data_IF_636943347321
#
_entry.id   IF_636943347321
#
_cell.length_a   1.000
_cell.length_b   1.000
_cell.length_c   1.000
_cell.angle_alpha   90.00
_cell.angle_beta   90.00
_cell.angle_gamma   90.00
#
_symmetry.space_group_name_H-M   'P 1'
#
loop_
_entity.id
_entity.type
_entity.pdbx_description
1 polymer ?
#
# COMPACT_ATOMS: atom_id res chain seq x y z
N UNK A 1 -28.73 38.54 77.17
CA UNK A 1 -29.14 37.36 76.48
C UNK A 1 -27.60 37.74 75.39
N UNK A 2 -26.83 36.66 75.97
CA UNK A 2 -25.34 36.89 75.23
C UNK A 2 -25.37 36.05 73.86
N UNK A 3 -25.39 36.04 73.03
CA UNK A 3 -24.90 35.52 71.56
C UNK A 3 -23.59 35.19 71.34
N UNK A 4 -23.08 34.06 71.67
CA UNK A 4 -21.39 33.51 71.38
C UNK A 4 -21.44 32.99 70.08
N UNK A 5 -20.23 34.21 69.21
CA UNK A 5 -19.99 33.44 67.93
C UNK A 5 -18.86 33.02 67.64
N UNK A 6 -19.18 31.40 67.42
CA UNK A 6 -17.83 30.64 67.02
C UNK A 6 -17.22 30.82 65.61
N UNK A 7 -16.23 31.50 65.78
CA UNK A 7 -15.27 31.75 64.78
C UNK A 7 -14.76 29.99 64.08
N UNK A 8 -15.10 29.92 62.79
CA UNK A 8 -14.15 28.13 62.18
C UNK A 8 -13.20 28.63 61.62
N UNK A 9 -11.43 28.28 61.96
CA UNK A 9 -11.05 28.55 60.69
C UNK A 9 -10.68 27.51 59.99
N UNK A 10 -11.06 27.17 59.07
CA UNK A 10 -10.72 25.90 57.86
C UNK A 10 -9.30 26.33 57.11
N UNK A 11 -8.54 25.35 57.89
CA UNK A 11 -7.26 25.27 57.43
C UNK A 11 -6.89 24.56 55.64
N UNK A 12 -7.32 25.38 54.50
CA UNK A 12 -7.08 24.85 53.07
C UNK A 12 -5.53 23.87 53.27
N UNK A 13 -5.55 22.83 53.16
CA UNK A 13 -4.22 21.93 52.96
C UNK A 13 -4.10 21.86 51.64
N UNK A 14 -3.21 22.26 50.67
CA UNK A 14 -3.24 22.04 49.07
C UNK A 14 -2.25 20.53 49.06
N UNK A 15 -2.58 19.67 49.30
CA UNK A 15 -2.31 18.47 48.54
C UNK A 15 -2.23 18.41 47.29
N UNK A 16 -0.71 18.85 46.39
CA UNK A 16 -0.09 18.46 45.89
C UNK A 16 -0.31 16.99 45.19
N UNK A 17 -1.12 16.14 45.10
CA UNK A 17 -0.88 14.74 43.96
C UNK A 17 -0.66 14.46 42.76
N UNK A 18 0.46 14.64 42.99
CA UNK A 18 1.61 14.09 41.99
C UNK A 18 0.96 12.67 41.14
N UNK A 19 0.32 12.67 40.23
CA UNK A 19 0.07 11.96 39.39
C UNK A 19 1.10 11.25 38.53
N UNK A 20 1.56 10.98 39.28
CA UNK A 20 2.36 9.38 37.94
C UNK A 20 2.00 9.08 37.03
N UNK A 21 1.95 10.15 35.66
CA UNK A 21 1.46 8.78 34.48
C UNK A 21 2.43 8.31 34.39
N UNK A 22 2.06 6.94 34.53
CA UNK A 22 3.14 5.98 33.89
C UNK A 22 1.95 5.64 32.56
N UNK A 23 2.95 5.99 31.34
CA UNK A 23 2.64 6.31 30.16
C UNK A 23 2.71 4.12 29.83
N UNK A 24 1.20 4.02 29.60
CA UNK A 24 0.96 2.34 29.13
C UNK A 24 2.29 1.64 28.44
N UNK A 25 3.16 0.71 28.71
CA UNK A 25 4.21 -0.13 28.22
C UNK A 25 3.62 -0.30 26.85
N UNK A 26 4.01 0.24 25.81
CA UNK A 26 3.75 0.03 24.24
C UNK A 26 4.23 -1.01 23.81
N UNK A 27 2.94 -1.74 23.98
CA UNK A 27 3.70 -3.28 23.73
C UNK A 27 4.14 -3.85 22.87
N UNK A 28 5.43 -4.27 22.67
CA UNK A 28 5.96 -4.29 21.59
C UNK A 28 4.85 -5.35 20.54
N UNK A 29 4.61 -5.22 19.57
CA UNK A 29 3.96 -6.27 19.13
C UNK A 29 4.82 -7.51 18.99
N UNK A 30 4.52 -8.95 19.34
CA UNK A 30 5.35 -9.95 19.39
C UNK A 30 5.96 -9.91 17.41
N UNK A 31 7.30 -9.89 17.46
CA UNK A 31 7.62 -10.34 16.07
C UNK A 31 7.03 -11.44 15.40
N UNK A 32 5.64 -11.22 15.15
CA UNK A 32 5.59 -12.55 14.43
C UNK A 32 6.74 -13.05 13.89
N UNK A 33 7.39 -14.02 13.87
CA UNK A 33 8.53 -14.44 12.87
C UNK A 33 7.31 -14.65 11.27
N UNK A 34 7.75 -14.04 10.53
CA UNK A 34 7.24 -13.08 9.15
C UNK A 34 7.49 -15.20 8.98
N UNK A 35 6.09 -15.67 9.07
CA UNK A 35 6.82 -17.45 8.63
C UNK A 35 7.03 -16.99 7.41
N UNK A 36 8.54 -17.47 7.12
CA UNK A 36 9.34 -18.61 5.69
C UNK A 36 7.97 -18.67 5.00
N UNK A 37 7.34 -17.42 4.02
CA UNK A 37 6.57 -17.81 2.90
C UNK A 37 6.76 -19.13 1.66
N UNK A 38 6.10 -20.05 1.99
CA UNK A 38 6.25 -21.19 0.75
C UNK A 38 7.06 -20.81 -0.64
N UNK A 39 7.86 -21.41 -0.64
CA UNK A 39 8.49 -20.35 -2.28
C UNK A 39 7.92 -21.33 -3.14
N UNK A 40 7.33 -20.34 -3.83
CA UNK A 40 6.44 -20.71 -4.64
C UNK A 40 7.23 -20.55 -6.10
N UNK A 41 7.04 -22.10 -6.83
CA UNK A 41 7.73 -22.29 -8.23
C UNK A 41 7.41 -21.24 -9.03
N UNK A 42 8.14 -20.05 -9.22
CA UNK A 42 7.75 -18.89 -10.30
C UNK A 42 8.34 -20.73 -11.82
N UNK A 43 6.85 -20.10 -12.45
CA UNK A 43 7.67 -21.20 -13.68
C UNK A 43 8.59 -20.57 -14.41
N UNK A 44 9.74 -21.55 -14.55
CA UNK A 44 10.75 -20.80 -15.17
C UNK A 44 10.75 -20.85 -16.57
N UNK A 45 9.78 -20.66 -17.59
CA UNK A 45 9.61 -20.45 -19.04
C UNK A 45 11.27 -20.37 -19.60
N UNK A 46 11.72 -21.36 -20.64
CA UNK A 46 12.80 -21.28 -21.26
C UNK A 46 13.33 -19.28 -21.46
N UNK A 47 12.93 -18.48 -21.46
CA UNK A 47 13.37 -17.18 -21.42
C UNK A 47 13.97 -16.53 -20.54
N UNK A 48 14.81 -15.97 -20.30
CA UNK A 48 15.94 -15.02 -20.18
C UNK A 48 15.13 -14.21 -18.77
N UNK A 49 15.73 -14.08 -17.65
CA UNK A 49 14.98 -13.29 -16.67
C UNK A 49 15.14 -11.98 -16.70
N UNK A 50 14.38 -11.08 -16.28
CA UNK A 50 15.20 -9.81 -15.88
C UNK A 50 16.26 -9.23 -14.68
N UNK A 51 16.62 -8.04 -15.17
CA UNK A 51 17.89 -7.84 -14.10
C UNK A 51 16.85 -6.49 -13.73
N UNK A 52 17.65 -6.29 -12.42
CA UNK A 52 16.89 -4.67 -11.34
C UNK A 52 18.18 -4.27 -11.08
N UNK A 53 18.79 -3.03 -11.09
CA UNK A 53 19.86 -2.42 -10.30
C UNK A 53 18.99 -2.87 -8.79
N UNK A 54 20.24 -2.94 -7.40
CA UNK A 54 19.62 -2.36 -6.72
C UNK A 54 19.10 -1.17 -5.46
N UNK A 55 20.21 -0.54 -6.61
CA UNK A 55 19.75 0.90 -6.50
C UNK A 55 18.04 1.50 -6.14
N UNK A 56 17.33 0.68 -7.38
CA UNK A 56 15.88 1.07 -7.71
C UNK A 56 15.26 0.37 -6.22
N UNK A 57 15.35 -0.11 -5.98
CA UNK A 57 14.74 -0.62 -4.60
C UNK A 57 15.32 -0.06 -3.03
N UNK A 58 16.35 1.42 -3.14
CA UNK A 58 16.49 1.62 -2.37
C UNK A 58 16.11 3.31 -2.18
N UNK A 59 15.13 3.24 -1.40
CA UNK A 59 13.94 4.84 -1.27
C UNK A 59 14.73 5.62 -0.42
N UNK A 60 15.85 5.09 0.23
CA UNK A 60 15.60 6.19 1.53
C UNK A 60 15.66 7.84 1.06
N UNK A 61 16.45 8.11 0.25
CA UNK A 61 16.47 9.15 -0.73
C UNK A 61 15.26 10.17 -1.24
N UNK A 62 13.76 9.30 -1.23
CA UNK A 62 12.82 9.17 -2.31
C UNK A 62 12.17 9.86 -0.92
N UNK A 63 11.26 11.33 -1.30
CA UNK A 63 10.65 11.67 -0.42
C UNK A 63 9.40 11.37 0.58
N UNK A 64 9.08 11.45 0.99
CA UNK A 64 7.51 10.98 1.53
C UNK A 64 6.41 11.95 1.06
N UNK A 65 5.78 11.84 0.02
CA UNK A 65 4.83 12.18 -0.31
C UNK A 65 3.33 11.88 0.16
N UNK A 66 2.60 13.20 0.34
CA UNK A 66 1.14 12.63 0.81
C UNK A 66 0.06 12.60 -0.45
N UNK A 67 -0.07 11.76 -0.52
CA UNK A 67 -1.80 12.33 -1.97
C UNK A 67 -3.03 12.19 -0.98
N UNK A 68 -3.54 12.97 -1.13
CA UNK A 68 -5.00 13.97 -0.72
C UNK A 68 -5.32 14.31 -1.78
N UNK A 69 -7.07 14.10 -2.40
CA UNK A 69 -7.66 15.10 -3.05
C UNK A 69 -9.27 14.89 -2.52
N UNK A 70 -10.07 16.42 -3.31
CA UNK A 70 -11.00 16.04 -3.30
C UNK A 70 -12.05 14.55 -3.76
N UNK A 71 -11.72 14.10 -4.97
CA UNK A 71 -12.18 13.07 -5.39
C UNK A 71 -11.81 11.75 -5.05
N UNK A 72 -12.99 10.77 -4.90
CA UNK A 72 -12.99 9.10 -4.66
C UNK A 72 -11.94 8.67 -5.19
N UNK A 73 -11.09 9.28 -6.40
CA UNK A 73 -9.74 8.31 -6.15
C UNK A 73 -8.26 9.71 -6.26
N UNK A 74 -8.26 10.33 -5.19
CA UNK A 74 -7.24 11.27 -5.54
C UNK A 74 -7.06 11.34 -4.00
N UNK A 75 -7.25 10.31 -2.96
CA UNK A 75 -6.51 10.09 -1.60
C UNK A 75 -6.39 8.75 -1.66
N UNK A 76 -4.72 7.98 -1.49
CA UNK A 76 -4.45 6.87 -1.19
C UNK A 76 -2.96 6.85 -0.39
N UNK A 77 -2.69 5.98 0.69
CA UNK A 77 -1.19 6.13 0.94
C UNK A 77 -0.05 4.79 0.32
N UNK A 78 0.88 5.56 -0.25
CA UNK A 78 2.07 4.81 -1.11
C UNK A 78 3.23 4.58 -0.46
N UNK A 79 4.16 3.78 -0.94
CA UNK A 79 5.61 4.13 -0.89
C UNK A 79 5.86 4.24 -2.24
N UNK A 80 6.56 5.71 -2.26
CA UNK A 80 7.29 6.08 -3.60
C UNK A 80 8.54 5.56 -3.82
N UNK A 81 8.98 4.79 -5.27
CA UNK A 81 10.07 4.75 -5.93
C UNK A 81 10.19 5.82 -6.76
N UNK A 82 11.76 5.65 -7.33
CA UNK A 82 12.47 6.66 -8.41
C UNK A 82 11.99 5.82 -9.51
N UNK A 83 11.53 6.33 -10.17
CA UNK A 83 10.95 5.65 -11.35
C UNK A 83 11.56 5.98 -12.58
N UNK A 84 12.90 6.97 -12.53
CA UNK A 84 13.92 6.98 -13.44
C UNK A 84 14.69 5.75 -13.40
N UNK A 85 15.10 4.99 -12.09
CA UNK A 85 16.01 4.13 -12.21
C UNK A 85 14.99 2.61 -12.75
N UNK A 86 13.45 2.70 -12.69
CA UNK A 86 13.01 1.38 -13.19
C UNK A 86 12.90 1.44 -14.62
N UNK A 87 13.37 2.39 -15.36
CA UNK A 87 13.16 2.66 -17.09
C UNK A 87 13.95 1.23 -17.87
N UNK A 88 15.16 1.62 -17.09
CA UNK A 88 15.76 -0.26 -17.94
C UNK A 88 14.88 -1.07 -17.89
N UNK A 89 14.58 -1.49 -16.73
CA UNK A 89 13.02 -2.59 -16.68
C UNK A 89 12.18 -2.63 -17.37
N UNK A 90 11.45 -1.20 -17.54
CA UNK A 90 10.48 -1.29 -18.37
C UNK A 90 10.61 -1.54 -19.70
N UNK A 91 11.67 -0.70 -20.24
CA UNK A 91 12.06 -1.14 -21.58
C UNK A 91 12.41 -2.19 -22.32
N UNK A 92 13.07 -3.36 -21.01
CA UNK A 92 13.10 -4.85 -21.27
C UNK A 92 11.84 -5.20 -21.27
N UNK A 93 11.07 -4.64 -20.75
CA UNK A 93 9.27 -4.98 -20.79
C UNK A 93 8.52 -4.95 -21.81
N UNK A 94 8.89 -3.99 -22.31
CA UNK A 94 8.63 -3.54 -23.70
C UNK A 94 9.22 -4.24 -24.72
N UNK A 95 10.42 -4.23 -24.78
CA UNK A 95 11.05 -5.29 -26.03
C UNK A 95 10.97 -6.51 -25.66
N UNK A 96 10.65 -7.14 -24.64
CA UNK A 96 9.83 -8.66 -24.52
C UNK A 96 8.18 -8.65 -24.79
N UNK A 97 7.37 -7.53 -24.57
CA UNK A 97 6.25 -7.51 -25.05
C UNK A 97 5.94 -7.01 -26.53
N UNK A 98 7.03 -6.68 -27.24
CA UNK A 98 7.00 -6.12 -28.87
C UNK A 98 6.50 -5.18 -28.80
N UNK A 99 6.03 -4.23 -28.02
CA UNK A 99 5.46 -3.33 -28.38
C UNK A 99 5.46 -2.20 -27.31
N UNK A 100 5.39 -0.50 -27.16
CA UNK A 100 6.23 0.36 -26.24
C UNK A 100 4.46 0.30 -25.41
N UNK A 101 4.92 0.04 -23.95
CA UNK A 101 3.80 0.52 -22.96
C UNK A 101 3.43 2.38 -22.44
N UNK A 102 1.96 2.26 -22.16
CA UNK A 102 1.58 3.26 -21.54
C UNK A 102 2.28 3.26 -20.12
N UNK A 103 2.08 4.40 -19.64
CA UNK A 103 2.49 4.61 -18.12
C UNK A 103 2.47 5.88 -17.71
N UNK A 104 2.64 6.33 -16.15
CA UNK A 104 2.33 7.32 -15.40
C UNK A 104 3.31 8.14 -15.53
N UNK A 105 4.72 8.34 -16.07
CA UNK A 105 5.67 8.56 -15.09
C UNK A 105 5.79 8.47 -13.84
N UNK A 106 5.59 7.28 -12.99
CA UNK A 106 5.88 7.98 -11.54
C UNK A 106 5.88 6.04 -11.64
N UNK A 107 6.37 5.87 -9.85
CA UNK A 107 6.51 4.41 -9.71
C UNK A 107 6.29 4.31 -8.12
N UNK A 108 5.11 3.46 -7.58
CA UNK A 108 4.72 3.34 -6.17
C UNK A 108 4.55 2.21 -5.77
N UNK A 109 4.24 1.72 -4.49
CA UNK A 109 3.26 0.74 -4.20
C UNK A 109 2.48 1.29 -3.40
N UNK A 110 1.19 1.26 -3.77
CA UNK A 110 -0.01 1.67 -3.09
C UNK A 110 -0.70 0.70 -1.96
N UNK A 111 -0.30 1.40 -0.61
CA UNK A 111 -0.42 0.87 0.56
C UNK A 111 -2.26 0.86 1.06
N UNK A 112 -3.00 1.88 0.67
CA UNK A 112 -4.14 1.94 0.81
C UNK A 112 -4.61 2.28 -0.67
N UNK A 113 -5.29 1.87 -1.22
CA UNK A 113 -5.95 1.91 -2.26
C UNK A 113 -7.72 3.30 -2.30
N UNK A 114 -7.65 4.24 -3.12
CA UNK A 114 -8.53 5.10 -3.09
C UNK A 114 -10.01 4.32 -2.75
N UNK A 115 -10.23 3.45 -3.07
CA UNK A 115 -11.57 2.57 -2.58
C UNK A 115 -11.47 2.19 -1.23
N UNK A 116 -10.33 1.38 -1.16
CA UNK A 116 -10.24 1.19 0.94
C UNK A 116 -10.36 2.38 1.62
N UNK A 117 -9.71 3.73 1.39
CA UNK A 117 -9.84 4.84 1.81
C UNK A 117 -10.84 5.80 2.10
N UNK A 118 -11.79 5.66 0.99
CA UNK A 118 -13.11 6.65 0.76
C UNK A 118 -14.30 5.79 0.90
N UNK A 119 -14.28 4.43 0.95
CA UNK A 119 -15.43 3.22 1.28
C UNK A 119 -15.43 3.10 2.43
N UNK A 120 -14.42 2.89 2.91
CA UNK A 120 -14.01 2.04 4.44
C UNK A 120 -13.64 2.68 5.38
N UNK A 121 -12.38 3.51 5.27
CA UNK A 121 -11.57 3.83 6.41
C UNK A 121 -12.11 5.25 6.39
N UNK A 122 -12.38 6.02 5.80
CA UNK A 122 -13.09 7.47 6.19
C UNK A 122 -14.51 7.37 6.46
N UNK A 123 -15.09 6.98 6.24
CA UNK A 123 -16.82 6.57 6.77
C UNK A 123 -16.61 6.26 8.43
N UNK A 124 -15.48 5.50 8.63
CA UNK A 124 -14.89 5.73 10.47
C UNK A 124 -14.57 6.66 10.26
N UNK A 125 -13.96 7.56 10.34
CA UNK A 125 -13.40 8.70 10.75
C UNK A 125 -11.94 8.87 10.67
N UNK A 126 -11.42 7.51 10.00
CA UNK A 126 -9.91 7.89 9.90
C UNK A 126 -9.48 8.83 8.48
N UNK A 127 -9.02 9.76 9.38
CA UNK A 127 -8.23 10.67 8.00
C UNK A 127 -7.03 10.58 7.75
N UNK A 128 -6.50 11.42 6.19
CA UNK A 128 -5.65 11.33 5.84
C UNK A 128 -4.11 11.73 6.78
N UNK A 129 -4.49 12.43 7.54
CA UNK A 129 -3.62 12.62 8.87
C UNK A 129 -2.67 11.45 9.77
N UNK A 130 -4.16 10.77 9.61
CA UNK A 130 -4.01 9.39 10.49
C UNK A 130 -2.88 8.16 9.73
N UNK A 131 -3.16 8.52 8.43
CA UNK A 131 -2.69 7.41 7.51
C UNK A 131 -1.33 7.63 7.10
N UNK A 132 -1.06 9.15 7.01
CA UNK A 132 0.49 9.58 7.30
C UNK A 132 1.34 9.72 8.33
N UNK A 133 0.62 9.79 9.66
CA UNK A 133 1.34 9.79 10.82
C UNK A 133 1.55 8.22 10.69
N UNK A 134 0.97 7.42 10.71
CA UNK A 134 0.83 5.65 10.59
C UNK A 134 2.19 5.49 9.58
N UNK A 135 2.22 5.93 8.46
CA UNK A 135 3.40 6.01 7.12
C UNK A 135 4.60 6.54 7.88
N UNK A 136 4.57 7.85 8.41
CA UNK A 136 5.72 8.12 8.94
C UNK A 136 6.66 7.39 10.11
N UNK A 137 5.73 7.48 11.22
CA UNK A 137 6.09 6.56 12.03
C UNK A 137 6.58 5.35 12.10
N UNK A 138 6.04 4.66 10.66
CA UNK A 138 6.78 3.47 10.19
C UNK A 138 7.78 3.25 9.28
N UNK A 139 8.39 4.48 8.91
CA UNK A 139 9.51 5.14 8.33
C UNK A 139 9.24 4.54 6.84
N UNK A 140 8.37 4.51 6.26
CA UNK A 140 7.52 3.73 4.68
C UNK A 140 8.61 3.50 3.42
N UNK A 141 9.57 4.94 3.63
CA UNK A 141 10.26 5.55 2.76
C UNK A 141 11.17 4.62 2.93
N UNK A 142 11.86 4.27 4.19
CA UNK A 142 13.04 3.25 4.97
C UNK A 142 13.05 1.86 4.81
N UNK A 143 11.33 1.51 4.21
CA UNK A 143 11.50 0.29 4.52
C UNK A 143 12.34 -1.01 3.79
N UNK A 144 12.48 -1.89 4.01
CA UNK A 144 13.31 -2.88 3.01
C UNK A 144 12.40 -3.36 1.60
N UNK A 145 12.72 -3.05 0.58
CA UNK A 145 11.45 -3.92 -0.59
C UNK A 145 12.53 -5.10 -1.24
N UNK A 146 11.65 -6.20 -1.34
CA UNK A 146 12.38 -6.90 -2.00
C UNK A 146 11.42 -7.65 -3.31
N UNK A 147 12.18 -7.26 -4.40
CA UNK A 147 11.69 -7.80 -5.62
C UNK A 147 11.39 -9.32 -5.86
N UNK A 148 9.95 -10.16 -6.02
CA UNK A 148 10.07 -11.16 -6.23
C UNK A 148 9.93 -12.00 -7.88
N UNK A 149 9.80 -10.92 -8.61
CA UNK A 149 9.22 -11.09 -10.51
C UNK A 149 8.63 -10.03 -10.64
N UNK A 150 8.65 -9.88 -12.05
CA UNK A 150 8.14 -9.20 -13.56
C UNK A 150 6.81 -10.34 -13.32
N UNK A 151 5.58 -9.54 -13.02
CA UNK A 151 4.32 -9.85 -13.26
C UNK A 151 3.61 -9.27 -14.60
N UNK A 152 2.95 -10.57 -15.37
CA UNK A 152 1.89 -10.17 -16.52
C UNK A 152 0.76 -10.40 -15.87
N UNK A 153 -0.10 -9.48 -16.30
CA UNK A 153 -1.80 -9.46 -16.55
C UNK A 153 -2.22 -9.39 -17.91
N UNK A 154 -2.81 -10.46 -18.11
CA UNK A 154 -3.86 -10.05 -19.78
C UNK A 154 -5.24 -10.38 -19.45
N UNK A 155 -6.07 -9.39 -20.09
CA UNK A 155 -7.50 -9.34 -20.15
C UNK A 155 -7.80 -9.34 -21.46
N UNK A 156 -8.99 -10.36 -21.93
CA UNK A 156 -9.11 -10.61 -23.36
C UNK A 156 -10.56 -10.04 -22.90
N UNK A 157 -11.38 -8.78 -23.63
CA UNK A 157 -12.52 -7.98 -23.79
C UNK A 157 -13.12 -8.27 -24.83
N UNK A 158 -14.82 -9.41 -24.89
CA UNK A 158 -14.78 -9.24 -26.50
C UNK A 158 -16.09 -8.34 -25.91
N UNK A 159 -16.42 -6.81 -26.76
CA UNK A 159 -17.69 -6.23 -26.59
C UNK A 159 -18.68 -6.35 -27.34
N UNK A 160 -19.76 -6.67 -27.24
CA UNK A 160 -21.26 -7.06 -27.66
C UNK A 160 -21.41 -6.43 -28.60
N UNK A 161 -21.78 -6.57 -30.20
CA UNK A 161 -22.06 -5.62 -30.93
C UNK A 161 -22.71 -4.83 -30.56
N UNK A 162 -22.30 -3.43 -30.89
CA UNK A 162 -23.20 -1.98 -31.05
C UNK A 162 -23.85 -2.55 -32.22
N UNK A 163 -25.24 -1.67 -32.20
CA UNK A 163 -26.26 -2.38 -33.15
C UNK A 163 -26.43 -1.76 -34.18
N UNK A 164 -25.13 -1.41 -34.47
CA UNK A 164 -25.21 -0.32 -36.10
C UNK A 164 -23.57 -1.30 -36.92
N UNK A 165 -22.78 -1.88 -35.93
CA UNK A 165 -21.68 -2.05 -36.76
C UNK A 165 -21.40 -3.89 -36.90
N UNK A 166 -22.17 -4.50 -36.19
CA UNK A 166 -22.37 -6.22 -37.07
C UNK A 166 -21.45 -6.78 -36.77
N UNK A 167 -20.01 -6.58 -36.32
CA UNK A 167 -19.10 -7.10 -35.16
C UNK A 167 -18.78 -7.36 -33.91
N UNK A 168 -18.53 -8.63 -33.19
CA UNK A 168 -17.90 -8.44 -31.88
C UNK A 168 -16.41 -7.70 -32.37
N UNK A 169 -15.95 -7.15 -31.60
CA UNK A 169 -14.57 -6.45 -31.21
C UNK A 169 -13.99 -7.20 -29.98
N UNK A 170 -12.88 -8.06 -30.27
CA UNK A 170 -12.31 -8.46 -29.44
C UNK A 170 -10.88 -7.89 -29.04
N UNK A 171 -10.34 -7.34 -27.70
CA UNK A 171 -9.47 -6.67 -27.73
C UNK A 171 -8.73 -7.40 -26.50
N UNK A 172 -7.40 -7.28 -26.46
CA UNK A 172 -6.58 -8.42 -25.97
C UNK A 172 -5.88 -6.84 -24.84
N UNK A 173 -5.99 -6.77 -23.81
CA UNK A 173 -5.00 -5.85 -22.33
C UNK A 173 -3.57 -6.25 -21.69
N UNK A 174 -2.78 -5.75 -21.70
CA UNK A 174 -1.98 -5.99 -20.92
C UNK A 174 -1.47 -5.37 -19.53
N UNK A 175 -1.42 -5.63 -18.92
CA UNK A 175 -0.72 -4.60 -17.43
C UNK A 175 0.54 -5.61 -17.45
N UNK A 176 1.69 -4.82 -16.56
CA UNK A 176 2.98 -5.40 -16.56
C UNK A 176 3.39 -4.69 -15.18
N UNK A 177 3.66 -5.50 -14.07
CA UNK A 177 4.32 -5.01 -12.34
C UNK A 177 5.42 -5.75 -12.27
N UNK A 178 6.53 -4.85 -11.27
CA UNK A 178 7.48 -5.28 -10.37
C UNK A 178 6.59 -5.81 -9.80
N UNK A 179 6.57 -6.91 -9.26
CA UNK A 179 5.74 -7.59 -7.99
C UNK A 179 6.98 -7.57 -6.76
N UNK A 180 6.60 -7.06 -5.53
CA UNK A 180 6.98 -6.93 -4.77
C UNK A 180 6.54 -7.24 -3.10
N UNK A 181 7.49 -6.95 -2.12
CA UNK A 181 7.50 -7.17 -0.80
C UNK A 181 8.08 -6.75 0.43
N UNK A 182 6.77 -6.28 1.23
CA UNK A 182 7.73 -5.54 2.43
C UNK A 182 6.86 -5.99 3.74
N UNK A 183 8.03 -6.44 4.59
CA UNK A 183 7.29 -7.01 5.77
C UNK A 183 6.60 -5.44 6.73
N UNK A 184 6.97 -4.45 6.52
CA UNK A 184 7.22 -3.00 6.83
C UNK A 184 4.95 -3.08 6.44
N UNK A 185 4.92 -3.01 4.99
CA UNK A 185 3.83 -2.35 4.95
C UNK A 185 2.55 -3.54 5.45
N UNK A 186 2.38 -4.73 5.48
CA UNK A 186 1.82 -5.13 6.36
C UNK A 186 1.47 -4.73 7.68
N UNK A 187 2.79 -4.23 8.51
CA UNK A 187 2.56 -3.84 9.74
C UNK A 187 1.78 -2.54 9.70
N UNK A 188 2.16 -1.27 8.65
CA UNK A 188 1.62 -0.57 8.42
C UNK A 188 0.23 -0.51 8.14
N UNK A 189 -0.53 -1.30 7.46
CA UNK A 189 -1.82 -1.56 7.28
C UNK A 189 -2.58 -2.08 8.56
N UNK A 190 -2.02 -3.08 9.27
CA UNK A 190 -2.54 -3.28 10.71
C UNK A 190 -2.33 -2.30 11.70
N UNK A 191 -1.75 -1.15 11.20
CA UNK A 191 -1.54 -0.15 12.24
C UNK A 191 -3.22 0.56 12.21
N UNK A 192 -3.53 1.00 10.86
CA UNK A 192 -4.27 1.68 9.89
C UNK A 192 -5.59 0.80 10.75
N UNK A 193 -5.77 -0.41 10.34
CA UNK A 193 -6.71 -1.52 10.78
C UNK A 193 -6.90 -1.06 12.29
N UNK A 194 -5.82 -1.10 12.77
CA UNK A 194 -6.35 -0.76 14.45
C UNK A 194 -6.98 0.65 15.05
N UNK A 195 -6.45 1.60 14.05
CA UNK A 195 -6.81 3.04 13.61
C UNK A 195 -8.47 2.84 13.66
N UNK A 196 -8.54 2.07 12.72
CA UNK A 196 -10.69 1.61 11.98
C UNK A 196 -11.13 1.05 13.21
N UNK A 197 -10.77 0.05 13.88
CA UNK A 197 -11.90 -0.34 14.75
C UNK A 197 -11.50 0.51 15.81
N UNK A 198 -10.77 0.82 16.18
CA UNK A 198 -10.46 2.04 17.49
C UNK A 198 -11.56 2.83 17.29
N UNK A 199 -11.98 3.81 16.09
CA UNK A 199 -13.46 4.23 16.06
C UNK A 199 -14.51 3.61 15.47
N UNK A 200 -14.52 2.74 16.06
CA UNK A 200 -16.29 1.92 15.84
C UNK A 200 -16.09 1.26 14.74
N UNK A 201 -15.21 1.35 13.25
CA UNK A 201 -15.10 0.84 12.29
C UNK A 201 -15.05 -1.25 12.43
N UNK A 202 -16.21 -1.38 11.06
CA UNK A 202 -16.72 -3.26 11.45
C UNK A 202 -15.36 -3.45 10.77
N UNK A 203 -15.11 -4.42 11.66
CA UNK A 203 -13.48 -5.13 11.21
C UNK A 203 -13.47 -6.16 10.13
N UNK A 204 -14.87 -6.64 9.46
CA UNK A 204 -14.87 -7.39 8.09
C UNK A 204 -14.97 -6.81 6.93
N UNK A 205 -15.00 -5.27 7.09
CA UNK A 205 -14.92 -4.26 6.01
C UNK A 205 -13.37 -3.76 4.90
N UNK A 206 -12.37 -4.12 6.27
CA UNK A 206 -10.74 -3.82 6.11
C UNK A 206 -9.89 -5.23 6.40
N UNK A 207 -9.46 -5.59 5.58
CA UNK A 207 -8.11 -6.90 5.69
C UNK A 207 -6.96 -5.97 5.53
N UNK A 208 -6.00 -6.13 6.56
CA UNK A 208 -5.14 -5.84 6.43
C UNK A 208 -3.99 -6.70 5.82
N UNK A 209 -4.24 -8.13 5.27
CA UNK A 209 -3.78 -8.86 4.38
C UNK A 209 -3.72 -8.87 3.11
N UNK A 210 -5.40 -8.08 2.77
CA UNK A 210 -5.86 -7.91 1.93
C UNK A 210 -4.65 -7.19 0.52
N UNK A 211 -3.79 -7.26 0.68
CA UNK A 211 -2.82 -6.48 -0.04
C UNK A 211 -1.90 -7.25 -0.78
N UNK A 212 -1.88 -6.62 -2.27
CA UNK A 212 -0.71 -6.83 -3.48
C UNK A 212 -0.02 -6.04 -3.70
N UNK A 213 1.37 -6.22 -3.23
CA UNK A 213 2.27 -5.00 -3.76
C UNK A 213 3.12 -5.42 -4.43
N UNK A 214 2.71 -4.37 -5.82
CA UNK A 214 3.69 -4.19 -7.18
C UNK A 214 3.17 -2.51 -7.36
N UNK A 215 4.95 -2.27 -8.24
CA UNK A 215 4.96 -0.59 -9.09
C UNK A 215 4.63 -1.41 -10.84
N UNK A 216 3.62 -0.35 -10.84
CA UNK A 216 3.33 -0.49 -12.65
C UNK A 216 4.28 -0.18 -13.31
N UNK A 217 4.61 -0.87 -14.24
CA UNK A 217 5.95 -0.68 -15.05
C UNK A 217 5.15 -0.27 -16.50
N UNK A 218 3.84 -0.28 -17.17
CA UNK A 218 3.42 -0.47 -18.00
C UNK A 218 2.17 -1.15 -18.63
N UNK A 219 1.24 -0.51 -19.37
CA UNK A 219 0.43 -0.84 -19.72
C UNK A 219 -0.33 -0.93 -21.09
N UNK A 220 -1.52 -1.60 -22.04
CA UNK A 220 -1.34 -1.47 -23.35
C UNK A 220 -2.46 -0.44 -23.71
N UNK A 221 -3.28 -0.85 -23.09
CA UNK A 221 -4.69 -0.05 -23.30
C UNK A 221 -4.88 0.65 -21.90
N UNK A 222 -4.97 0.40 -21.06
CA UNK A 222 -5.26 0.89 -19.49
C UNK A 222 -4.67 0.42 -18.47
N UNK A 223 -4.31 0.35 -17.22
CA UNK A 223 -4.05 -0.31 -16.33
C UNK A 223 -5.35 -1.10 -15.93
N UNK A 224 -5.06 -2.03 -15.38
CA UNK A 224 -5.88 -3.21 -14.93
C UNK A 224 -6.27 -3.23 -13.05
N UNK A 225 -7.53 -3.64 -13.10
CA UNK A 225 -7.60 -3.42 -11.26
C UNK A 225 -8.92 -4.83 -11.09
N UNK A 226 -8.53 -4.60 -9.57
CA UNK A 226 -9.42 -5.82 -9.00
C UNK A 226 -10.95 -5.56 -9.53
N UNK A 227 -11.62 -4.73 -9.60
CA UNK A 227 -12.50 -4.61 -10.53
C UNK A 227 -13.17 -5.02 -11.58
N UNK A 228 -11.58 -5.20 -12.71
CA UNK A 228 -11.75 -6.12 -13.72
C UNK A 228 -11.42 -7.86 -13.54
N UNK A 229 -11.76 -7.63 -11.87
CA UNK A 229 -11.08 -9.52 -12.01
C UNK A 229 -9.66 -9.70 -11.74
N UNK A 230 -8.82 -8.60 -12.32
CA UNK A 230 -6.78 -9.26 -11.76
C UNK A 230 -6.81 -8.24 -10.80
N UNK A 231 -6.09 -9.44 -10.53
CA UNK A 231 -5.09 -9.87 -8.96
C UNK A 231 -3.39 -9.56 -9.29
N UNK A 232 -3.15 -8.62 -8.91
CA UNK A 232 -1.38 -8.21 -9.06
C UNK A 232 -0.55 -8.82 -8.13
N UNK A 233 -0.83 -10.12 -7.64
CA UNK A 233 -0.26 -10.64 -7.00
C UNK A 233 1.10 -11.56 -7.33
N UNK A 234 1.66 -12.50 -6.66
CA UNK A 234 2.60 -13.60 -6.87
C UNK A 234 1.76 -14.53 -8.45
N UNK A 235 0.44 -15.04 -7.90
CA UNK A 235 -0.15 -15.00 -8.90
C UNK A 235 -0.43 -14.63 -10.55
N UNK A 236 0.04 -13.57 -10.22
CA UNK A 236 0.71 -13.04 -11.38
C UNK A 236 2.41 -13.07 -12.35
N UNK A 237 3.09 -13.49 -11.62
CA UNK A 237 4.41 -13.50 -12.00
C UNK A 237 4.75 -14.56 -13.33
N UNK A 238 5.89 -13.70 -14.37
CA UNK A 238 5.51 -14.39 -14.88
C UNK A 238 7.28 -14.25 -15.91
N UNK A 239 7.97 -13.79 -14.99
CA UNK A 239 9.28 -14.04 -15.39
C UNK A 239 10.20 -13.66 -14.36
N UNK A 240 11.21 -14.13 -13.77
CA UNK A 240 12.07 -14.03 -12.83
C UNK A 240 12.59 -12.80 -13.07
N UNK A 241 12.77 -12.20 -11.70
CA UNK A 241 14.31 -11.13 -11.88
C UNK A 241 15.14 -11.50 -10.64
N UNK A 242 16.44 -10.38 -11.33
CA UNK A 242 17.72 -10.72 -10.78
C UNK A 242 18.07 -9.37 -10.15
N UNK A 243 18.05 -9.46 -8.93
CA UNK A 243 18.59 -8.05 -8.27
C UNK A 243 20.34 -7.65 -8.21
N UNK A 244 20.94 -6.66 -9.20
CA UNK A 244 22.24 -6.57 -9.30
C UNK A 244 22.55 -5.78 -8.47
N UNK A 245 23.96 -5.71 -7.64
CA UNK A 245 24.62 -4.64 -7.22
C UNK A 245 25.17 -3.59 -8.22
#
# INVERSE_FOLDING_TARGET
>A
MSVLRLTIHVLSGLLLTACLFLRPAQGQLPEQDVLALPSYPIPQPDNPGFTLPATALNTTAVPYESHGGPGPNDTWLQHTLNAALLTLLRQAVEAAHGQPLLNRGEAHVTLITPPEYHNVLAPAGVTLADLDDIARAAQVQAAPIQALCVGRQRLVVTASPQPKDGGETTTTMYAYNLIVRSPTWTRIRWQVWRRFIGLGGEPSLFDPEANWPHVTLGFSHRDLFLQDGVFKGINSCWRAITVVE
#
